data_IF_917077780923
#
_entry.id   IF_917077780923
#
_cell.length_a   1.000
_cell.length_b   1.000
_cell.length_c   1.000
_cell.angle_alpha   90.00
_cell.angle_beta   90.00
_cell.angle_gamma   90.00
#
_symmetry.space_group_name_H-M   'P 1'
#
loop_
_entity.id
_entity.type
_entity.pdbx_description
1 polymer ?
#
# COMPACT_ATOMS: atom_id res chain seq x y z
N UNK A 1 7.71 -8.12 -17.42
CA UNK A 1 8.79 -7.43 -16.09
C UNK A 1 8.35 -7.66 -14.68
N UNK A 2 8.00 -8.70 -13.98
CA UNK A 2 8.34 -9.23 -12.59
C UNK A 2 9.39 -9.64 -12.47
N UNK A 3 9.99 -10.48 -13.92
CA UNK A 3 11.13 -11.18 -13.73
C UNK A 3 12.60 -10.85 -13.65
N UNK A 4 12.48 -9.58 -13.10
CA UNK A 4 13.82 -9.34 -12.30
C UNK A 4 14.09 -9.58 -10.94
N UNK A 5 13.12 -10.31 -10.39
CA UNK A 5 13.17 -10.27 -8.97
C UNK A 5 13.81 -11.98 -8.61
N UNK A 6 13.71 -12.51 -9.57
CA UNK A 6 14.33 -13.86 -9.38
C UNK A 6 15.57 -14.36 -9.85
N UNK A 7 16.35 -13.21 -10.42
CA UNK A 7 17.67 -13.45 -10.71
C UNK A 7 18.69 -13.18 -9.27
N UNK A 8 19.11 -14.06 -8.38
CA UNK A 8 20.28 -14.36 -7.83
C UNK A 8 20.12 -15.53 -6.66
N UNK A 9 19.24 -16.38 -7.22
CA UNK A 9 19.57 -17.72 -6.43
C UNK A 9 21.00 -18.19 -6.44
N UNK A 10 21.45 -17.29 -5.54
CA UNK A 10 23.18 -17.86 -5.12
C UNK A 10 22.68 -18.45 -3.59
N UNK A 11 22.31 -19.93 -3.74
CA UNK A 11 22.40 -20.66 -2.37
C UNK A 11 21.06 -20.66 -1.91
N UNK A 12 20.26 -20.46 -2.43
CA UNK A 12 18.32 -21.27 -2.35
C UNK A 12 18.04 -19.86 -1.42
N UNK A 13 18.78 -18.83 -1.19
CA UNK A 13 17.68 -17.78 -0.14
C UNK A 13 16.89 -16.86 -1.35
N UNK A 14 15.61 -16.69 -0.51
CA UNK A 14 14.86 -15.54 -1.13
C UNK A 14 15.27 -14.57 -0.58
N UNK A 15 15.24 -13.33 -1.76
CA UNK A 15 15.42 -12.24 -0.60
C UNK A 15 14.48 -11.10 -1.39
N UNK A 16 14.08 -10.02 -0.60
CA UNK A 16 13.00 -9.00 -1.16
C UNK A 16 13.49 -8.00 -1.23
N UNK A 17 13.58 -7.05 -2.12
CA UNK A 17 14.16 -5.83 -2.22
C UNK A 17 12.79 -4.62 -2.44
N UNK A 18 13.34 -3.08 -2.34
CA UNK A 18 12.48 -2.09 -2.34
C UNK A 18 10.64 -2.28 -2.03
N UNK A 19 10.15 -1.78 -2.29
CA UNK A 19 8.16 -1.90 -1.74
C UNK A 19 8.41 -3.52 -1.40
N UNK A 20 8.74 -4.61 -1.72
CA UNK A 20 8.21 -5.87 -1.21
C UNK A 20 8.78 -6.36 0.33
N UNK A 21 9.87 -5.87 0.07
CA UNK A 21 11.06 -5.40 1.27
C UNK A 21 10.31 -4.78 2.69
N UNK A 22 9.55 -3.69 1.87
CA UNK A 22 9.10 -2.43 2.74
C UNK A 22 7.74 -3.37 3.40
N UNK A 23 7.26 -3.61 2.30
CA UNK A 23 5.56 -4.27 3.03
C UNK A 23 6.30 -5.44 3.86
N UNK A 24 6.83 -5.92 3.64
CA UNK A 24 7.62 -7.22 4.51
C UNK A 24 7.87 -6.85 6.17
N UNK A 25 8.71 -5.68 6.01
CA UNK A 25 9.37 -4.92 7.09
C UNK A 25 8.34 -4.33 8.00
N UNK A 26 6.95 -4.34 7.58
CA UNK A 26 5.56 -3.56 8.24
C UNK A 26 5.07 -4.86 8.66
N UNK A 27 5.17 -5.80 8.55
CA UNK A 27 4.24 -6.95 8.97
C UNK A 27 4.62 -7.36 10.43
N UNK A 28 3.43 -7.02 10.96
CA UNK A 28 3.84 -7.67 12.85
C UNK A 28 3.83 -9.18 12.49
N UNK A 29 4.68 -9.51 13.64
CA UNK A 29 4.75 -11.06 13.90
C UNK A 29 3.12 -11.98 14.31
N UNK A 30 2.52 -12.89 13.26
CA UNK A 30 1.81 -13.38 13.01
C UNK A 30 0.92 -14.63 13.21
N UNK A 31 0.15 -14.44 13.08
CA UNK A 31 -0.44 -16.50 12.77
C UNK A 31 -0.69 -16.73 11.81
N UNK A 32 -1.07 -16.11 11.29
CA UNK A 32 -2.05 -16.28 9.69
C UNK A 32 -1.65 -14.80 9.08
N UNK A 33 -0.61 -14.60 7.89
CA UNK A 33 -1.21 -13.76 6.70
C UNK A 33 -1.48 -14.09 5.82
N UNK A 34 -2.79 -12.99 5.36
CA UNK A 34 -3.51 -12.92 4.03
C UNK A 34 -3.00 -12.03 3.22
N UNK A 35 -2.12 -12.62 2.44
CA UNK A 35 -1.83 -11.76 0.67
C UNK A 35 -3.01 -11.76 0.17
N UNK A 36 -3.65 -10.83 -0.53
CA UNK A 36 -4.62 -10.27 -1.01
C UNK A 36 -4.48 -9.91 -2.76
N UNK A 37 -4.76 -10.56 -3.40
CA UNK A 37 -4.06 -10.24 -4.93
C UNK A 37 -2.97 -10.21 -5.23
N UNK A 38 -2.72 -11.57 -5.03
CA UNK A 38 -1.17 -12.42 -4.74
C UNK A 38 -0.71 -12.96 -6.13
N UNK A 39 0.47 -12.38 -6.70
CA UNK A 39 0.81 -13.04 -8.04
C UNK A 39 1.82 -13.53 -7.91
N UNK A 40 2.85 -13.79 -6.75
CA UNK A 40 3.96 -14.96 -6.84
C UNK A 40 3.77 -15.46 -5.56
N UNK A 41 3.06 -14.95 -4.66
CA UNK A 41 3.04 -15.14 -3.36
C UNK A 41 4.46 -15.24 -2.25
N UNK A 42 5.41 -13.86 -3.19
CA UNK A 42 6.45 -13.61 -2.84
C UNK A 42 6.70 -13.15 -1.00
N UNK A 43 5.84 -12.33 -0.79
CA UNK A 43 5.34 -11.71 0.65
C UNK A 43 5.06 -13.08 1.65
N UNK A 44 4.44 -13.66 1.31
CA UNK A 44 3.58 -14.86 2.38
C UNK A 44 4.95 -16.06 2.17
N UNK A 45 5.78 -15.89 1.10
CA UNK A 45 6.71 -17.44 1.28
C UNK A 45 7.92 -16.88 2.36
N UNK A 46 8.07 -15.67 1.69
CA UNK A 46 9.54 -15.03 2.82
C UNK A 46 8.89 -15.04 4.28
N UNK A 47 7.42 -14.45 4.35
CA UNK A 47 6.98 -13.86 6.00
C UNK A 47 7.29 -15.86 6.44
N UNK A 48 6.56 -17.11 5.94
CA UNK A 48 7.20 -18.08 6.34
C UNK A 48 8.25 -18.85 6.79
N UNK A 49 9.54 -18.32 5.74
CA UNK A 49 10.48 -18.78 5.79
C UNK A 49 11.43 -18.17 7.10
N UNK A 50 10.49 -17.06 7.15
CA UNK A 50 11.54 -16.01 8.21
C UNK A 50 10.80 -15.99 9.69
N UNK A 51 9.84 -17.00 9.78
CA UNK A 51 9.08 -17.32 10.85
C UNK A 51 8.16 -15.48 11.67
N UNK A 52 7.66 -15.06 10.28
CA UNK A 52 6.87 -13.63 10.54
C UNK A 52 5.49 -13.72 10.82
N UNK A 53 4.99 -15.46 10.14
CA UNK A 53 4.15 -15.85 10.23
C UNK A 53 3.78 -17.50 10.42
N UNK A 54 3.32 -17.99 11.15
CA UNK A 54 2.82 -19.54 10.96
C UNK A 54 2.41 -20.35 9.50
N UNK A 55 1.13 -19.28 9.24
CA UNK A 55 0.66 -19.77 8.42
C UNK A 55 0.69 -18.53 7.34
N UNK A 56 0.20 -19.00 5.54
CA UNK A 56 -0.19 -18.29 4.83
C UNK A 56 -1.22 -18.40 4.10
N UNK A 57 -1.78 -17.40 3.65
CA UNK A 57 -2.98 -17.69 2.99
C UNK A 57 -3.00 -16.57 1.39
N UNK A 58 -2.46 -17.15 0.64
CA UNK A 58 -2.10 -16.12 -0.30
C UNK A 58 -3.83 -16.10 -1.60
N UNK A 59 -4.50 -15.47 -1.98
CA UNK A 59 -5.44 -15.23 -2.47
C UNK A 59 -5.60 -14.54 -4.45
N UNK A 60 -5.92 -15.16 -5.21
CA UNK A 60 -5.75 -14.08 -6.35
C UNK A 60 -7.53 -14.28 -7.26
N UNK A 61 -7.87 -13.49 -8.08
CA UNK A 61 -9.24 -13.36 -8.67
C UNK A 61 -8.99 -14.69 -9.97
N UNK A 62 -7.54 -14.61 -10.37
CA UNK A 62 -7.34 -15.37 -11.30
C UNK A 62 -6.56 -16.32 -11.21
N UNK A 63 -6.75 -17.55 -11.78
CA UNK A 63 -5.85 -18.92 -11.73
C UNK A 63 -4.44 -18.97 -11.90
N UNK A 64 -4.07 -18.17 -12.97
CA UNK A 64 -2.98 -17.85 -13.28
C UNK A 64 -1.92 -17.61 -12.48
N UNK A 65 -1.96 -15.97 -11.96
CA UNK A 65 -1.31 -15.60 -10.74
C UNK A 65 -1.31 -17.22 -9.04
N UNK A 66 -2.27 -17.58 -9.32
CA UNK A 66 -2.07 -18.48 -8.54
C UNK A 66 -1.63 -19.82 -8.45
N UNK A 67 -0.99 -19.88 -9.89
CA UNK A 67 -0.43 -21.19 -10.57
C UNK A 67 1.23 -20.83 -10.36
N UNK A 68 1.49 -19.59 -10.60
CA UNK A 68 2.77 -19.08 -10.23
C UNK A 68 2.87 -18.85 -8.44
N UNK A 69 1.83 -18.53 -7.70
CA UNK A 69 2.19 -18.77 -5.92
C UNK A 69 2.50 -20.14 -5.64
N UNK A 70 1.79 -21.25 -6.47
CA UNK A 70 1.88 -22.61 -6.20
C UNK A 70 3.30 -23.02 -6.69
N UNK A 71 3.83 -22.85 -7.92
CA UNK A 71 5.60 -23.17 -8.10
C UNK A 71 6.59 -22.30 -6.92
N UNK A 72 5.95 -21.49 -6.51
CA UNK A 72 6.71 -20.68 -5.28
C UNK A 72 6.64 -21.44 -3.40
N UNK A 73 5.36 -22.04 -3.74
CA UNK A 73 4.93 -22.48 -2.20
C UNK A 73 5.25 -24.22 -2.45
N UNK A 74 5.79 -24.83 -3.64
CA UNK A 74 6.31 -25.75 -4.08
C UNK A 74 8.37 -25.59 -4.22
N UNK A 75 8.48 -24.82 -4.54
CA UNK A 75 10.08 -24.65 -4.61
C UNK A 75 10.10 -24.37 -2.80
N UNK A 76 9.68 -23.69 -2.22
CA UNK A 76 10.23 -23.43 -1.00
C UNK A 76 9.36 -24.70 0.21
N UNK A 77 8.91 -25.58 -0.52
CA UNK A 77 8.14 -26.72 0.35
C UNK A 77 7.32 -26.21 1.56
N UNK A 78 6.64 -25.08 1.27
CA UNK A 78 5.45 -24.27 1.74
C UNK A 78 4.01 -24.85 2.07
N UNK A 79 3.92 -26.38 1.20
CA UNK A 79 2.72 -27.25 1.25
C UNK A 79 2.03 -27.14 2.49
N UNK A 80 2.29 -27.18 3.44
CA UNK A 80 1.53 -27.60 4.66
C UNK A 80 1.28 -25.68 5.55
N UNK A 81 1.99 -24.94 4.92
CA UNK A 81 2.07 -23.53 5.58
C UNK A 81 1.18 -22.70 4.66
N UNK A 82 1.03 -22.64 3.79
CA UNK A 82 0.49 -21.87 2.41
C UNK A 82 -0.89 -22.48 2.00
N UNK A 83 -1.53 -21.58 2.06
CA UNK A 83 -3.06 -21.95 0.85
C UNK A 83 -3.10 -21.13 0.17
N UNK A 84 -3.19 -21.73 -1.08
CA UNK A 84 -3.76 -21.03 -2.66
C UNK A 84 -5.17 -20.72 -2.51
N UNK A 85 -6.06 -19.73 -2.03
CA UNK A 85 -7.35 -19.76 -2.72
C UNK A 85 -8.17 -18.63 -3.90
N UNK A 86 -8.60 -18.83 -4.74
CA UNK A 86 -9.36 -18.28 -6.17
C UNK A 86 -10.67 -17.39 -5.58
N UNK A 87 -10.58 -16.13 -5.60
CA UNK A 87 -12.05 -15.47 -5.21
C UNK A 87 -11.49 -13.95 -5.35
N UNK A 88 -12.49 -13.23 -5.41
CA UNK A 88 -12.31 -11.53 -5.19
C UNK A 88 -11.39 -10.94 -3.75
N UNK A 89 -10.66 -10.02 -3.47
CA UNK A 89 -10.24 -9.10 -2.62
C UNK A 89 -10.23 -10.05 -1.18
N UNK A 90 -11.45 -10.17 -0.14
CA UNK A 90 -11.03 -10.61 1.06
C UNK A 90 -12.40 -12.10 1.17
N UNK A 91 -12.91 -12.13 -0.21
CA UNK A 91 -14.27 -13.33 0.15
C UNK A 91 -13.67 -14.31 0.59
N UNK A 92 -12.43 -15.13 -0.15
CA UNK A 92 -12.36 -16.41 0.32
C UNK A 92 -11.15 -16.59 1.59
N UNK A 93 -11.16 -15.37 2.14
CA UNK A 93 -10.53 -15.49 3.83
C UNK A 93 -11.43 -15.74 4.99
N UNK A 94 -11.79 -16.49 5.75
CA UNK A 94 -12.76 -16.45 6.60
C UNK A 94 -12.46 -15.87 8.08
N UNK A 95 -13.37 -14.53 8.43
CA UNK A 95 -13.22 -13.64 9.67
C UNK A 95 -12.15 -14.38 10.40
N UNK A 96 -11.88 -15.46 11.26
CA UNK A 96 -10.81 -15.61 12.03
C UNK A 96 -9.52 -15.86 11.81
N UNK A 97 -9.38 -16.15 10.13
CA UNK A 97 -8.11 -15.90 9.57
C UNK A 97 -7.44 -14.74 8.93
N UNK A 98 -8.18 -13.82 9.73
CA UNK A 98 -7.46 -12.11 9.19
C UNK A 98 -6.57 -11.50 10.22
N UNK A 99 -5.46 -12.05 10.35
CA UNK A 99 -4.61 -11.72 11.44
C UNK A 99 -3.95 -10.73 11.21
N UNK A 100 -3.51 -10.51 9.69
CA UNK A 100 -2.54 -9.52 9.03
C UNK A 100 -2.76 -9.78 7.39
N UNK A 101 -3.72 -8.73 6.82
CA UNK A 101 -3.98 -8.58 5.66
C UNK A 101 -2.96 -7.59 4.49
N UNK A 102 -2.30 -8.28 3.77
CA UNK A 102 -1.76 -7.37 2.76
C UNK A 102 -2.47 -7.21 1.87
N UNK A 103 -2.61 -6.49 1.14
CA UNK A 103 -3.03 -5.60 -0.03
C UNK A 103 -1.96 -4.78 -1.07
N UNK A 104 -1.47 -5.31 -2.25
CA UNK A 104 -0.07 -4.51 -2.76
C UNK A 104 -0.03 -4.69 -4.13
N UNK A 105 0.49 -3.99 -5.14
CA UNK A 105 0.22 -3.98 -6.06
C UNK A 105 -1.13 -3.45 -7.01
N UNK A 106 -1.89 -3.22 -6.35
CA UNK A 106 -3.54 -2.89 -6.82
C UNK A 106 -3.68 -1.39 -6.87
N UNK A 107 -4.80 -0.05 -7.65
CA UNK A 107 -5.03 0.41 -7.60
C UNK A 107 -5.66 1.00 -5.99
N UNK A 108 -5.34 2.57 -5.78
CA UNK A 108 -6.38 3.00 -4.52
C UNK A 108 -7.66 2.41 -4.46
N UNK A 109 -8.24 2.89 -5.28
CA UNK A 109 -9.90 2.75 -5.76
C UNK A 109 -10.17 1.28 -5.60
N UNK A 110 -9.44 0.36 -6.07
CA UNK A 110 -9.70 -1.21 -5.83
C UNK A 110 -9.62 -1.52 -4.80
N UNK A 111 -8.37 -1.02 -4.18
CA UNK A 111 -8.28 -1.33 -2.40
C UNK A 111 -9.11 -1.21 -1.55
N UNK A 112 -9.76 0.19 -2.09
CA UNK A 112 -10.84 0.38 -0.68
C UNK A 112 -12.19 0.13 -1.01
N UNK A 113 -12.26 -0.32 -2.69
CA UNK A 113 -13.65 -0.93 -3.21
C UNK A 113 -13.23 -2.60 -2.17
N UNK A 114 -12.83 -3.44 -2.62
CA UNK A 114 -12.49 -4.74 -1.77
C UNK A 114 -12.42 -4.33 -0.49
N UNK A 115 -11.91 -4.00 0.36
CA UNK A 115 -12.06 -3.82 2.10
C UNK A 115 -13.78 -3.17 2.48
N UNK A 116 -14.41 -2.16 2.25
CA UNK A 116 -15.31 -2.43 1.87
C UNK A 116 -16.55 -3.07 1.81
N UNK A 117 -16.30 -3.87 0.36
CA UNK A 117 -16.79 -5.13 0.20
C UNK A 117 -16.78 -6.06 1.30
N UNK A 118 -15.44 -6.08 2.31
CA UNK A 118 -15.51 -6.77 3.52
C UNK A 118 -15.10 -6.14 4.26
N UNK A 119 -15.75 -5.58 4.35
CA UNK A 119 -15.92 -4.56 5.70
C UNK A 119 -15.02 -5.09 7.58
N UNK A 120 -15.96 -6.00 7.44
CA UNK A 120 -16.00 -6.86 8.87
C UNK A 120 -14.84 -7.57 9.07
N UNK A 121 -14.24 -8.27 8.21
CA UNK A 121 -12.96 -9.08 7.97
C UNK A 121 -11.90 -8.25 8.43
N UNK A 122 -12.02 -6.78 7.69
CA UNK A 122 -10.91 -5.98 7.22
C UNK A 122 -10.98 -5.42 8.76
N UNK A 123 -12.37 -4.86 9.59
CA UNK A 123 -12.34 -4.19 11.14
C UNK A 123 -11.59 -5.62 12.21
N UNK A 124 -11.82 -6.61 11.73
CA UNK A 124 -10.82 -8.15 12.40
C UNK A 124 -9.40 -8.00 12.36
N UNK A 125 -8.97 -7.50 11.25
CA UNK A 125 -7.13 -8.15 11.25
C UNK A 125 -6.94 -6.83 12.51
N UNK A 126 -5.78 -7.57 13.16
CA UNK A 126 -4.87 -6.63 14.52
C UNK A 126 -4.03 -5.56 12.99
N UNK A 127 -3.92 -6.14 11.81
CA UNK A 127 -3.27 -5.36 10.84
C UNK A 127 -3.59 -5.36 9.46
N UNK A 128 -3.83 -4.02 8.55
CA UNK A 128 -3.85 -4.09 7.23
C UNK A 128 -2.48 -3.10 6.42
N UNK A 129 -2.00 -4.07 5.83
CA UNK A 129 -0.86 -3.08 4.78
C UNK A 129 -1.11 -3.40 3.90
N UNK A 130 -0.95 -1.64 3.02
CA UNK A 130 -1.52 -1.15 1.57
C UNK A 130 -0.50 -0.87 0.80
N UNK A 131 -0.76 -1.15 -0.07
CA UNK A 131 0.50 -0.39 -1.04
C UNK A 131 -0.37 -0.27 -2.58
N UNK A 132 -0.76 1.29 -2.58
CA UNK A 132 -1.69 1.40 -3.70
C UNK A 132 -0.48 1.70 -4.80
N UNK A 133 -0.61 1.29 -6.10
CA UNK A 133 0.37 1.61 -7.46
C UNK A 133 -0.30 3.04 -7.77
N UNK A 134 -1.73 3.08 -7.58
CA UNK A 134 -2.60 4.30 -8.51
C UNK A 134 -3.52 4.90 -7.00
N UNK A 135 -4.11 6.12 -7.76
CA UNK A 135 -4.78 7.00 -6.85
C UNK A 135 -4.72 6.41 -5.29
N UNK A 136 -3.21 7.08 -5.01
CA UNK A 136 -2.55 6.93 -3.65
C UNK A 136 -3.25 7.99 -2.52
N UNK A 137 -3.63 8.97 -3.26
CA UNK A 137 -4.81 9.90 -2.35
C UNK A 137 -6.15 9.45 -1.76
N UNK A 138 -6.54 8.37 -2.14
CA UNK A 138 -7.44 7.87 -1.91
C UNK A 138 -7.44 7.02 -0.17
N UNK A 139 -6.33 6.34 -0.03
CA UNK A 139 -6.09 5.37 1.08
C UNK A 139 -6.78 5.86 2.19
N UNK A 140 -5.43 7.22 2.57
CA UNK A 140 -5.64 8.17 4.07
C UNK A 140 -7.05 8.31 4.42
N UNK A 141 -8.08 9.40 3.68
CA UNK A 141 -8.71 9.70 4.33
C UNK A 141 -10.01 8.67 4.01
N UNK A 142 -10.10 6.72 2.78
CA UNK A 142 -10.80 6.25 3.19
C UNK A 142 -10.28 5.44 4.66
N UNK A 143 -9.16 5.39 5.14
CA UNK A 143 -8.79 4.61 6.57
C UNK A 143 -9.33 5.78 7.57
N UNK A 144 -9.63 6.76 7.69
CA UNK A 144 -10.07 7.52 9.14
C UNK A 144 -11.54 7.77 8.45
N UNK A 145 -12.51 7.72 7.70
CA UNK A 145 -13.58 8.14 7.53
C UNK A 145 -13.96 6.63 7.80
N UNK A 146 -13.64 5.49 7.62
CA UNK A 146 -13.76 3.73 7.95
C UNK A 146 -13.03 3.51 9.62
N UNK A 147 -12.76 4.67 10.68
CA UNK A 147 -12.29 4.24 11.70
C UNK A 147 -11.10 3.61 11.74
N UNK A 148 -10.40 3.26 10.77
CA UNK A 148 -9.00 2.74 10.83
C UNK A 148 -8.04 3.84 11.28
N UNK A 149 -6.77 3.56 12.33
CA UNK A 149 -5.69 4.55 12.34
C UNK A 149 -4.53 3.91 11.77
N UNK A 150 -3.85 5.11 11.10
CA UNK A 150 -2.66 5.00 10.26
C UNK A 150 -1.62 4.27 11.78
N UNK A 151 -0.79 3.47 11.60
CA UNK A 151 -0.06 3.00 12.37
C UNK A 151 1.31 3.37 12.23
N UNK A 152 1.89 2.94 10.80
CA UNK A 152 3.07 3.37 10.12
C UNK A 152 3.24 3.18 8.49
N UNK A 153 4.22 4.16 8.05
CA UNK A 153 3.70 4.31 6.93
C UNK A 153 5.35 4.40 6.06
N UNK A 154 5.65 4.09 4.69
CA UNK A 154 7.27 4.34 4.22
C UNK A 154 6.79 4.61 3.10
N UNK A 155 8.36 4.85 2.68
CA UNK A 155 8.51 5.48 1.23
C UNK A 155 9.41 4.00 0.75
N UNK A 156 9.29 3.44 -0.34
CA UNK A 156 10.73 2.51 -1.38
C UNK A 156 10.95 3.07 -2.61
N UNK A 157 12.35 3.33 -3.07
CA UNK A 157 12.03 3.86 -4.41
C UNK A 157 12.84 2.37 -5.20
N UNK A 158 12.15 1.99 -6.53
CA UNK A 158 12.19 1.56 -7.29
C UNK A 158 12.32 2.00 -8.91
N UNK A 159 13.13 1.95 -9.59
CA UNK A 159 13.46 2.17 -11.02
C UNK A 159 12.79 3.86 -11.14
N UNK A 160 13.57 4.47 -10.11
CA UNK A 160 12.65 5.91 -10.11
C UNK A 160 11.89 6.41 -9.63
N UNK A 161 10.75 5.53 -9.24
CA UNK A 161 9.28 5.68 -8.51
C UNK A 161 9.00 5.60 -7.50
N UNK A 162 8.56 6.40 -6.67
CA UNK A 162 8.38 6.33 -5.30
C UNK A 162 7.15 5.62 -5.35
N UNK A 163 7.23 4.50 -4.33
CA UNK A 163 5.70 3.76 -4.01
C UNK A 163 5.89 3.75 -2.59
N UNK A 164 4.10 3.85 -1.82
CA UNK A 164 4.36 4.13 -0.74
C UNK A 164 3.44 2.87 -0.20
N UNK A 165 4.02 2.57 1.27
CA UNK A 165 3.07 1.53 1.82
C UNK A 165 2.96 2.38 3.37
N UNK A 166 1.21 1.81 3.57
CA UNK A 166 0.77 2.19 4.72
C UNK A 166 0.42 0.59 5.40
N UNK A 167 0.28 1.33 6.86
CA UNK A 167 -0.06 0.38 7.68
C UNK A 167 -1.03 0.85 8.90
N UNK A 168 -2.34 -0.13 8.68
CA UNK A 168 -3.28 0.54 9.58
C UNK A 168 -3.91 -0.50 10.16
N UNK A 169 -4.84 0.16 11.20
CA UNK A 169 -5.33 -0.85 12.75
C UNK A 169 -6.59 -0.44 12.34
N UNK A 170 -7.78 -1.40 12.71
CA UNK A 170 -9.57 -0.72 12.98
C UNK A 170 -9.66 -0.24 14.64
N UNK A 171 -9.66 0.68 14.96
CA UNK A 171 -10.10 1.53 16.05
C UNK A 171 -11.51 2.08 16.32
N UNK A 172 -11.95 1.93 15.36
CA UNK A 172 -13.65 2.61 15.29
C UNK A 172 -13.88 3.84 15.70
N UNK A 173 -12.80 4.74 15.57
CA UNK A 173 -12.53 6.17 15.68
C UNK A 173 -12.26 7.04 14.16
N UNK A 174 -13.55 7.25 13.74
CA UNK A 174 -14.03 8.03 12.72
C UNK A 174 -12.92 8.98 12.42
N UNK A 175 -12.06 9.46 11.80
CA UNK A 175 -11.64 11.11 11.47
C UNK A 175 -12.16 11.68 10.21
N UNK A 176 -12.53 12.82 10.23
CA UNK A 176 -12.66 13.72 9.15
C UNK A 176 -11.11 14.36 9.20
N UNK A 177 -10.59 14.69 7.91
CA UNK A 177 -9.45 15.63 8.01
C UNK A 177 -9.69 16.73 6.95
N UNK A 178 -9.35 18.13 7.05
CA UNK A 178 -9.48 18.41 6.02
C UNK A 178 -8.22 19.12 5.65
N UNK A 179 -6.91 19.02 5.89
CA UNK A 179 -6.00 18.71 5.88
C UNK A 179 -5.50 18.25 4.17
N UNK A 180 -5.30 18.46 3.18
CA UNK A 180 -4.92 17.75 2.39
C UNK A 180 -3.13 17.84 2.20
N UNK A 181 -2.70 18.35 2.92
CA UNK A 181 -1.28 18.00 3.13
C UNK A 181 -1.16 16.77 3.41
N UNK A 182 -1.61 16.68 5.07
CA UNK A 182 -1.69 14.83 5.34
C UNK A 182 -2.41 13.77 4.56
N UNK A 183 -2.85 14.36 3.84
CA UNK A 183 -4.18 13.23 3.03
C UNK A 183 -2.88 12.68 1.77
N UNK A 184 -2.00 13.65 1.16
CA UNK A 184 -1.29 13.95 0.03
C UNK A 184 0.11 13.03 0.61
N UNK A 185 0.57 13.84 1.58
CA UNK A 185 1.99 13.45 1.67
C UNK A 185 2.02 12.52 3.34
N UNK A 186 1.03 12.70 4.08
CA UNK A 186 0.98 11.60 5.63
C UNK A 186 2.00 12.35 6.52
N UNK A 187 1.41 12.27 7.49
CA UNK A 187 1.57 12.99 8.86
C UNK A 187 2.94 12.01 9.80
N UNK A 188 2.57 11.04 9.24
CA UNK A 188 4.02 9.62 10.15
C UNK A 188 5.26 10.13 9.26
N UNK A 189 5.16 10.23 7.64
CA UNK A 189 6.55 10.31 6.80
C UNK A 189 7.00 11.40 7.35
N UNK A 190 6.20 12.82 7.65
CA UNK A 190 6.70 13.99 8.08
C UNK A 190 7.25 14.01 9.73
N UNK A 191 6.91 13.09 10.37
CA UNK A 191 7.45 13.32 11.73
C UNK A 191 8.54 12.42 12.05
N UNK A 192 8.67 11.13 10.91
CA UNK A 192 9.91 10.39 11.10
C UNK A 192 10.92 11.10 9.90
N UNK A 193 10.66 12.35 9.26
CA UNK A 193 11.88 12.69 8.30
C UNK A 193 12.10 11.72 7.33
N UNK A 194 11.57 10.91 6.77
CA UNK A 194 11.46 9.91 6.12
C UNK A 194 12.96 9.93 5.25
N UNK A 195 13.79 9.42 4.53
CA UNK A 195 14.78 9.72 3.98
C UNK A 195 14.28 10.25 2.38
N UNK A 196 12.60 9.58 1.78
CA UNK A 196 12.33 9.91 0.38
C UNK A 196 11.54 11.04 0.59
N UNK A 197 11.55 11.63 1.62
CA UNK A 197 10.21 12.73 1.86
C UNK A 197 10.08 14.13 1.13
N UNK A 198 11.46 13.84 0.93
CA UNK A 198 12.10 15.58 0.08
C UNK A 198 11.37 15.35 -1.23
N UNK A 199 11.67 14.07 -2.12
CA UNK A 199 11.56 13.47 -3.34
C UNK A 199 9.99 12.86 -3.38
N UNK A 200 9.17 12.73 -2.61
CA UNK A 200 8.19 12.71 -2.70
C UNK A 200 6.94 13.89 -2.52
N UNK A 201 7.18 14.66 -1.76
CA UNK A 201 6.85 15.90 -1.70
C UNK A 201 6.87 16.74 -3.44
N UNK A 202 8.16 16.30 -3.74
CA UNK A 202 8.91 17.27 -5.03
C UNK A 202 8.39 15.96 -5.89
N UNK A 203 7.82 15.17 -6.13
CA UNK A 203 6.39 14.25 -6.89
C UNK A 203 5.15 14.96 -6.77
N UNK A 204 4.57 15.73 -5.74
CA UNK A 204 3.51 16.04 -5.61
C UNK A 204 3.56 17.93 -5.78
N UNK A 205 4.48 18.36 -6.05
CA UNK A 205 4.59 19.98 -6.45
C UNK A 205 4.68 19.53 -8.09
N UNK A 206 5.21 18.59 -8.37
CA UNK A 206 5.32 18.77 -10.46
C UNK A 206 3.82 17.97 -10.51
N UNK A 207 3.22 16.70 -9.62
CA UNK A 207 1.41 16.87 -10.52
C UNK A 207 0.82 17.88 -10.08
N UNK A 208 0.66 18.79 -8.67
CA UNK A 208 0.23 19.86 -8.47
C UNK A 208 0.37 20.77 -9.92
N UNK A 209 1.14 21.61 -10.06
CA UNK A 209 1.70 22.49 -10.85
C UNK A 209 1.06 22.05 -12.28
N UNK A 210 1.09 20.72 -13.00
CA UNK A 210 0.37 20.69 -13.77
C UNK A 210 -1.61 20.69 -13.89
N UNK A 211 -1.73 20.47 -12.83
CA UNK A 211 -3.39 20.22 -12.57
C UNK A 211 -3.78 21.73 -12.51
N UNK A 212 -2.62 22.28 -11.70
CA UNK A 212 -3.13 24.21 -11.91
C UNK A 212 -3.35 24.63 -13.10
N UNK A 213 -2.02 24.12 -13.51
CA UNK A 213 -1.98 24.38 -15.39
C UNK A 213 -2.87 24.24 -16.20
N UNK A 214 -3.30 23.15 -16.49
CA UNK A 214 -4.31 22.24 -16.71
C UNK A 214 -6.20 23.28 -16.58
N UNK A 215 -5.90 23.51 -15.25
CA UNK A 215 -7.04 24.26 -14.92
C UNK A 215 -7.10 25.87 -15.71
N UNK A 216 -5.81 26.01 -15.39
CA UNK A 216 -6.11 27.98 -16.37
C UNK A 216 -6.14 27.35 -17.47
N UNK A 217 -5.66 26.97 -18.30
CA UNK A 217 -5.62 26.27 -19.88
C UNK A 217 -7.20 25.83 -20.24
N UNK A 218 -8.05 26.06 -19.20
CA UNK A 218 -9.88 25.07 -19.38
C UNK A 218 -10.31 26.15 -19.95
N UNK A 219 -10.56 26.38 -20.81
CA UNK A 219 -11.67 27.48 -21.70
C UNK A 219 -13.39 27.28 -21.09
N UNK A 220 -13.64 26.30 -21.29
CA UNK A 220 -14.75 25.69 -21.08
C UNK A 220 -15.41 25.76 -20.14
N UNK A 221 -14.29 25.09 -18.72
CA UNK A 221 -14.40 24.71 -17.30
C UNK A 221 -13.64 26.12 -16.22
N UNK A 222 -13.75 26.98 -17.09
CA UNK A 222 -13.00 28.27 -16.15
C UNK A 222 -13.47 28.36 -14.85
N UNK A 223 -12.91 27.58 -13.43
CA UNK A 223 -13.41 27.56 -12.20
C UNK A 223 -12.40 28.72 -10.98
N UNK A 224 -12.84 29.99 -11.54
CA UNK A 224 -11.29 30.55 -9.61
C UNK A 224 -11.24 30.04 -8.99
N UNK A 225 -12.59 29.40 -7.80
CA UNK A 225 -12.52 29.10 -6.80
C UNK A 225 -11.07 27.82 -6.59
N UNK A 226 -11.77 26.86 -7.65
CA UNK A 226 -11.23 25.84 -7.54
C UNK A 226 -9.76 26.08 -7.77
N UNK A 227 -9.43 26.83 -8.66
CA UNK A 227 -8.02 27.04 -9.60
C UNK A 227 -7.23 27.89 -7.83
N UNK A 228 -7.71 28.65 -7.31
CA UNK A 228 -7.46 29.53 -5.73
C UNK A 228 -6.93 28.42 -4.86
N UNK A 229 -8.18 26.68 -4.50
CA UNK A 229 -7.79 26.46 -3.56
C UNK A 229 -6.66 25.18 -4.04
N UNK A 230 -6.38 24.83 -5.71
CA UNK A 230 -5.42 24.11 -6.00
C UNK A 230 -4.04 25.02 -5.81
N UNK A 231 -3.98 26.49 -5.95
CA UNK A 231 -2.97 27.12 -6.03
C UNK A 231 -2.46 27.21 -4.38
N UNK A 232 -3.04 27.39 -3.59
CA UNK A 232 -2.84 27.32 -1.97
C UNK A 232 -2.40 26.25 -1.80
N UNK A 233 -2.79 25.24 -2.38
CA UNK A 233 -1.89 23.78 -1.91
C UNK A 233 -0.56 23.46 -2.54
N UNK A 234 -0.73 24.26 -3.87
CA UNK A 234 0.33 24.05 -4.33
C UNK A 234 1.46 24.75 -3.93
N UNK A 235 0.76 26.18 -2.86
CA UNK A 235 1.98 27.09 -1.72
C UNK A 235 2.45 25.80 -0.89
N UNK A 236 1.45 25.40 -0.15
CA UNK A 236 1.62 24.53 1.05
C UNK A 236 2.72 23.10 1.05
N UNK A 237 2.32 22.89 -0.31
CA UNK A 237 3.58 21.96 -0.75
C UNK A 237 4.93 22.33 -0.68
N UNK A 238 5.02 23.66 -1.49
CA UNK A 238 6.18 24.41 -1.80
C UNK A 238 6.70 24.77 -0.37
N UNK A 239 6.23 25.17 0.63
CA UNK A 239 6.49 25.77 2.36
C UNK A 239 7.49 24.46 2.70
N UNK A 240 6.24 23.36 2.94
CA UNK A 240 6.92 21.91 2.93
C UNK A 240 8.41 21.78 2.26
N UNK A 241 8.65 21.26 1.30
CA UNK A 241 9.73 21.20 0.78
C UNK A 241 10.65 22.05 0.72
N UNK A 242 10.35 23.12 0.91
CA UNK A 242 11.36 24.22 1.54
C UNK A 242 11.74 24.05 3.06
N UNK A 243 11.36 23.64 3.89
CA UNK A 243 11.48 23.55 5.17
C UNK A 243 12.12 22.49 5.48
N UNK A 244 11.93 20.90 4.37
CA UNK A 244 13.19 19.79 4.58
C UNK A 244 14.21 20.06 3.60
N UNK A 245 14.71 21.48 3.41
CA UNK A 245 16.19 21.53 2.72
C UNK A 245 17.29 22.14 3.56
N UNK A 246 16.77 22.44 4.86
CA UNK A 246 17.76 22.86 6.06
C UNK A 246 18.49 22.02 6.55
#
# INVERSE_FOLDING_TARGET
>A
MILYYLDKISGGYMVLKGRLKLIYDMIPPCDILSDIGTDHALIPAYALLNGRCKKAIACDVKPGPLERADMTRRKYMLLNSMDLRLGSGLEPIREEEADVIVMAGMGGMLITQLILESINKAKKANCIILQPMTNRELIRPFLWENGFEIIDEGLACEEGKIYLVVSSRYTGIRKVNNNRIKELIGDILIQKNHPLLKDWVKEHIRKQKKAVSGLKCAKSAYDPEKIEIEERLLKELTELFDSLGG
#
